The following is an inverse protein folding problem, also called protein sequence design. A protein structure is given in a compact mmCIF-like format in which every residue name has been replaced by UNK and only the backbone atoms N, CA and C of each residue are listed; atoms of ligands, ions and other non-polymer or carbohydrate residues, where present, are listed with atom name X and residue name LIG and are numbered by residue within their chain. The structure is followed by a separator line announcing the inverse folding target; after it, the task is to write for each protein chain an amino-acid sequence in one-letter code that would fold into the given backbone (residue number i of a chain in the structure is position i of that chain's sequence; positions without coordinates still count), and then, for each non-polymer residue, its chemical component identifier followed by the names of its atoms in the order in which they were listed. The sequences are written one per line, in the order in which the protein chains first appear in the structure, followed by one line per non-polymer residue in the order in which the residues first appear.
data_IF_129545571565
#
_entry.id   IF_129545571565
#
_cell.length_a   1.000
_cell.length_b   1.000
_cell.length_c   1.000
_cell.angle_alpha   90.00
_cell.angle_beta   90.00
_cell.angle_gamma   90.00
#
_symmetry.space_group_name_H-M   'P 1'
#
loop_
_entity.id
_entity.type
_entity.pdbx_description
1 polymer ?
#
# COMPACT_ATOMS: atom_id res chain seq x y z
N UNK A 1 10.39 -0.05 16.71
CA UNK A 1 8.98 -0.15 16.44
C UNK A 1 8.76 -0.39 15.53
N UNK A 2 7.68 -1.51 15.84
CA UNK A 2 6.88 -2.23 14.48
C UNK A 2 5.16 -1.73 14.60
N UNK A 3 5.25 -0.65 14.40
CA UNK A 3 3.84 -0.35 13.98
C UNK A 3 2.71 -1.43 13.49
N UNK A 4 2.01 -1.56 12.59
CA UNK A 4 0.94 -1.88 12.50
C UNK A 4 1.25 -3.72 12.52
N UNK A 5 2.52 -3.92 12.54
CA UNK A 5 3.35 -5.27 12.64
C UNK A 5 3.05 -6.19 13.63
N UNK A 6 3.05 -5.23 14.68
CA UNK A 6 3.10 -6.11 15.85
C UNK A 6 1.62 -7.47 15.82
N UNK A 7 0.69 -7.11 15.36
CA UNK A 7 -0.88 -7.69 14.98
C UNK A 7 -0.28 -9.06 14.44
N UNK A 8 0.37 -8.97 13.13
CA UNK A 8 0.83 -10.02 12.15
C UNK A 8 1.58 -10.98 12.84
N UNK A 9 2.89 -10.11 13.52
CA UNK A 9 3.79 -10.89 14.46
C UNK A 9 3.07 -11.80 15.41
N UNK A 10 2.05 -10.67 16.47
CA UNK A 10 1.33 -11.57 17.54
C UNK A 10 0.17 -13.11 17.00
N UNK A 11 -0.44 -12.69 15.90
CA UNK A 11 -1.25 -13.34 15.27
C UNK A 11 -0.35 -15.02 14.62
N UNK A 12 1.39 -14.67 13.58
CA UNK A 12 1.95 -16.02 13.84
C UNK A 12 2.38 -16.65 15.30
N UNK A 13 3.07 -15.76 15.79
CA UNK A 13 3.51 -16.43 17.30
C UNK A 13 2.33 -17.26 17.83
N UNK A 14 0.77 -16.67 17.94
CA UNK A 14 -0.30 -17.52 18.54
C UNK A 14 -0.17 -18.67 17.82
N UNK A 15 -0.37 -18.58 16.38
CA UNK A 15 -0.19 -20.00 15.57
C UNK A 15 1.23 -21.43 15.51
N UNK A 16 1.94 -20.42 15.95
CA UNK A 16 3.23 -21.34 16.47
C UNK A 16 2.84 -21.89 17.83
N UNK A 17 2.33 -21.35 18.87
CA UNK A 17 2.11 -21.65 19.97
C UNK A 17 1.35 -22.63 19.95
N UNK A 18 0.39 -22.98 19.38
CA UNK A 18 -0.77 -24.33 19.27
C UNK A 18 0.30 -25.79 18.96
N UNK A 19 1.47 -25.28 18.76
CA UNK A 19 1.98 -26.80 18.92
C UNK A 19 1.55 -27.84 18.15
N UNK A 20 1.03 -27.50 17.04
CA UNK A 20 -0.21 -28.57 15.94
C UNK A 20 0.57 -27.75 14.39
N UNK A 21 0.48 -28.47 13.93
CA UNK A 21 0.10 -28.11 12.29
C UNK A 21 -0.70 -26.97 11.90
N UNK A 22 0.34 -25.95 11.28
CA UNK A 22 -0.35 -24.68 10.89
C UNK A 22 0.16 -24.27 9.22
N UNK A 23 -0.62 -23.65 8.89
CA UNK A 23 -0.31 -23.28 7.54
C UNK A 23 -0.49 -21.56 7.35
N UNK A 24 0.01 -20.70 7.00
CA UNK A 24 -0.06 -19.11 6.89
C UNK A 24 -0.01 -19.13 5.12
N UNK A 25 -0.56 -17.80 4.69
CA UNK A 25 -0.19 -17.09 3.74
C UNK A 25 0.54 -15.61 3.95
N UNK A 26 1.22 -15.18 3.28
CA UNK A 26 1.49 -13.69 3.73
C UNK A 26 1.57 -12.91 2.36
N UNK A 27 0.69 -12.13 1.95
CA UNK A 27 0.41 -11.68 0.86
C UNK A 27 1.26 -9.96 0.88
N UNK A 28 2.11 -10.18 0.22
CA UNK A 28 3.02 -8.85 0.64
C UNK A 28 3.65 -8.34 -1.11
N UNK A 29 3.52 -7.00 -1.32
CA UNK A 29 4.39 -6.48 -2.54
C UNK A 29 6.18 -6.02 -1.88
N UNK A 30 7.00 -5.44 -2.62
CA UNK A 30 8.36 -5.85 -2.61
C UNK A 30 8.30 -4.01 -1.49
N UNK A 31 9.54 -4.27 -0.10
CA UNK A 31 9.14 -2.99 0.51
C UNK A 31 8.29 -2.95 1.74
N UNK A 32 6.98 -3.98 1.66
CA UNK A 32 6.16 -3.69 3.04
C UNK A 32 7.00 -4.13 4.29
N UNK A 33 8.36 -5.01 3.91
CA UNK A 33 8.83 -5.37 5.32
C UNK A 33 8.57 -6.50 5.80
N UNK A 34 8.26 -7.40 4.68
CA UNK A 34 7.72 -8.95 4.77
C UNK A 34 9.55 -9.51 5.76
N UNK A 35 10.70 -9.13 5.21
CA UNK A 35 11.42 -10.37 5.26
C UNK A 35 11.94 -9.47 6.99
N UNK A 36 11.68 -8.63 7.43
CA UNK A 36 12.08 -8.07 8.97
C UNK A 36 10.85 -8.37 9.99
N UNK A 37 9.72 -8.56 9.27
CA UNK A 37 8.38 -9.39 9.92
C UNK A 37 9.10 -10.53 10.32
N UNK A 38 9.49 -11.78 9.12
CA UNK A 38 9.79 -12.82 9.28
C UNK A 38 11.11 -13.10 10.28
N UNK A 39 11.87 -12.25 9.79
CA UNK A 39 13.32 -12.18 10.92
C UNK A 39 13.23 -12.17 12.43
N UNK A 40 12.02 -11.43 12.82
CA UNK A 40 11.87 -11.39 14.32
C UNK A 40 10.97 -12.29 14.97
N UNK A 41 9.67 -12.58 13.50
CA UNK A 41 9.00 -14.20 13.79
C UNK A 41 9.80 -15.12 14.53
N UNK A 42 11.30 -15.57 13.19
CA UNK A 42 11.91 -16.36 13.58
C UNK A 42 12.72 -16.35 14.31
N UNK A 43 13.45 -15.89 15.55
CA UNK A 43 13.95 -15.51 16.14
C UNK A 43 13.71 -16.25 17.19
N UNK A 44 14.98 -17.47 17.60
CA UNK A 44 14.38 -17.72 18.69
C UNK A 44 14.06 -19.58 18.23
N UNK A 45 13.47 -19.55 17.33
CA UNK A 45 12.40 -20.79 16.66
C UNK A 45 13.75 -21.31 15.74
N UNK A 46 13.49 -22.62 15.53
CA UNK A 46 13.98 -23.64 14.62
C UNK A 46 13.22 -23.57 13.41
N UNK A 47 13.76 -22.69 12.44
CA UNK A 47 13.56 -22.16 10.87
C UNK A 47 13.91 -22.80 9.98
N UNK A 48 13.38 -22.91 8.87
CA UNK A 48 14.23 -23.62 7.47
C UNK A 48 13.24 -22.51 6.65
N UNK A 49 14.45 -21.79 6.19
CA UNK A 49 13.97 -20.56 5.27
C UNK A 49 14.31 -20.59 3.99
N UNK A 50 14.02 -20.61 3.03
CA UNK A 50 13.79 -20.99 2.11
C UNK A 50 13.38 -20.17 0.83
N UNK A 51 13.82 -19.17 0.10
CA UNK A 51 13.96 -18.64 -1.25
C UNK A 51 14.27 -18.95 -2.43
N UNK A 52 13.12 -18.89 -3.12
CA UNK A 52 13.32 -19.66 -4.36
C UNK A 52 14.27 -18.91 -5.79
N UNK A 53 14.96 -19.21 -6.22
CA UNK A 53 15.51 -18.05 -7.45
C UNK A 53 14.74 -18.66 -8.88
N UNK A 54 14.59 -17.71 -9.84
CA UNK A 54 14.06 -18.16 -10.90
C UNK A 54 15.34 -18.93 -11.73
N UNK A 55 14.84 -19.87 -11.20
CA UNK A 55 15.76 -20.83 -11.83
C UNK A 55 15.18 -22.20 -12.36
N UNK A 56 16.12 -23.35 -12.51
CA UNK A 56 15.79 -24.53 -13.08
C UNK A 56 14.98 -25.55 -11.97
N UNK A 57 14.07 -26.38 -11.56
CA UNK A 57 13.37 -26.63 -10.71
C UNK A 57 14.53 -27.92 -9.76
N UNK A 58 15.40 -27.92 -10.70
CA UNK A 58 16.47 -28.95 -9.91
C UNK A 58 17.36 -27.71 -9.19
N UNK A 59 17.61 -26.96 -9.51
CA UNK A 59 18.52 -26.37 -8.97
C UNK A 59 18.34 -25.46 -7.84
N UNK A 60 16.65 -25.03 -7.55
CA UNK A 60 15.93 -24.94 -6.36
C UNK A 60 15.56 -26.27 -5.57
N UNK A 61 15.54 -27.28 -6.25
CA UNK A 61 15.37 -28.83 -5.55
C UNK A 61 16.71 -28.63 -4.50
N UNK A 62 18.02 -28.40 -5.35
CA UNK A 62 19.04 -28.56 -4.36
C UNK A 62 19.58 -27.46 -3.77
N UNK A 63 18.78 -26.48 -3.44
CA UNK A 63 19.01 -25.34 -2.22
C UNK A 63 18.19 -25.45 -1.81
N UNK A 64 17.09 -25.98 -2.01
CA UNK A 64 16.39 -26.43 -0.44
C UNK A 64 17.04 -27.32 -0.01
N UNK A 65 17.16 -28.25 -0.50
CA UNK A 65 18.09 -30.00 0.05
C UNK A 65 19.41 -29.10 1.01
N UNK A 66 19.93 -28.52 0.60
CA UNK A 66 21.48 -27.70 1.07
C UNK A 66 20.62 -27.27 2.28
N UNK A 67 19.69 -26.44 2.40
CA UNK A 67 18.93 -25.65 3.38
C UNK A 67 18.46 -26.37 4.97
N UNK A 68 17.86 -27.51 4.29
CA UNK A 68 17.22 -28.33 4.88
C UNK A 68 18.21 -29.17 5.62
N UNK A 69 19.12 -29.27 4.82
CA UNK A 69 20.61 -30.71 6.08
C UNK A 69 20.39 -29.22 7.20
N UNK A 70 21.50 -28.16 6.73
CA UNK A 70 21.69 -27.06 7.26
C UNK A 70 20.87 -27.23 8.64
N UNK A 71 19.39 -26.84 8.57
CA UNK A 71 18.63 -26.85 9.82
C UNK A 71 18.47 -27.61 10.51
N UNK A 72 18.24 -28.96 9.64
CA UNK A 72 17.58 -30.26 10.29
C UNK A 72 18.81 -31.28 10.47
N UNK A 73 19.86 -30.58 10.31
CA UNK A 73 21.10 -31.58 10.45
C UNK A 73 21.36 -32.95 8.85
N UNK A 74 22.44 -33.11 8.98
CA UNK A 74 23.03 -34.09 7.79
C UNK A 74 22.41 -35.49 7.98
N UNK A 75 21.04 -35.75 7.95
CA UNK A 75 20.06 -36.47 8.18
C UNK A 75 20.10 -37.93 6.50
N UNK A 76 20.68 -38.92 6.88
CA UNK A 76 21.06 -39.85 5.67
C UNK A 76 19.56 -39.80 4.54
N UNK A 77 18.72 -39.64 5.02
CA UNK A 77 17.20 -39.20 4.26
C UNK A 77 17.03 -38.10 3.68
N UNK A 78 17.57 -36.89 3.84
CA UNK A 78 17.83 -35.79 3.18
C UNK A 78 19.50 -35.58 2.01
N UNK A 79 20.46 -36.59 2.43
CA UNK A 79 21.72 -36.36 2.04
C UNK A 79 21.27 -37.62 0.53
N UNK A 80 19.96 -38.71 0.79
CA UNK A 80 19.56 -39.76 -0.43
C UNK A 80 18.86 -38.70 -0.87
N UNK A 81 17.86 -37.92 -0.76
CA UNK A 81 16.87 -37.45 -1.42
C UNK A 81 16.96 -36.96 -3.05
N UNK A 82 16.00 -37.56 -3.84
CA UNK A 82 16.00 -36.82 -5.10
C UNK A 82 15.24 -36.24 -5.52
N UNK A 83 14.19 -36.06 -4.82
CA UNK A 83 12.89 -35.49 -5.16
C UNK A 83 12.37 -34.17 -4.52
N UNK A 84 11.95 -33.48 -4.60
CA UNK A 84 10.69 -32.54 -3.28
C UNK A 84 9.70 -33.43 -2.12
N UNK A 85 9.68 -34.69 -2.99
CA UNK A 85 8.45 -35.69 -2.09
C UNK A 85 9.34 -36.02 -1.07
N UNK A 86 10.41 -35.87 -1.32
CA UNK A 86 11.54 -37.01 -0.41
C UNK A 86 11.81 -35.72 0.88
N UNK A 87 11.83 -34.85 0.20
CA UNK A 87 12.49 -33.50 1.36
C UNK A 87 11.26 -33.53 1.82
N UNK A 88 10.40 -33.07 1.45
CA UNK A 88 8.92 -32.68 2.21
C UNK A 88 8.56 -33.65 3.32
N UNK A 89 8.76 -34.99 2.98
CA UNK A 89 8.27 -35.75 3.65
C UNK A 89 9.09 -35.94 5.34
N UNK A 90 10.83 -35.41 4.70
CA UNK A 90 11.44 -35.44 6.00
C UNK A 90 11.28 -34.36 6.68
N UNK A 91 11.43 -33.39 5.96
CA UNK A 91 10.94 -32.43 7.09
C UNK A 91 9.91 -32.45 8.01
N UNK A 92 8.73 -32.95 7.38
CA UNK A 92 7.60 -33.54 8.07
C UNK A 92 7.72 -34.30 9.43
N UNK A 93 8.55 -35.47 8.97
CA UNK A 93 9.16 -36.32 10.35
C UNK A 93 9.69 -35.68 10.89
N UNK A 94 10.79 -34.88 10.77
CA UNK A 94 11.60 -34.20 11.76
C UNK A 94 10.69 -32.76 12.51
N UNK A 95 9.42 -32.51 11.99
CA UNK A 95 8.65 -32.01 12.48
C UNK A 95 7.62 -32.11 13.90
N UNK A 96 7.75 -33.70 13.65
CA UNK A 96 7.05 -34.80 14.33
C UNK A 96 7.86 -34.67 15.94
N UNK A 97 8.95 -34.77 15.47
CA UNK A 97 9.94 -34.85 16.81
C UNK A 97 10.39 -33.19 17.63
N UNK A 98 10.04 -32.34 16.73
CA UNK A 98 10.61 -30.93 17.53
C UNK A 98 10.06 -29.95 16.62
N UNK A 99 9.01 -28.62 17.20
CA UNK A 99 8.63 -27.73 16.15
C UNK A 99 9.44 -26.97 15.55
N UNK A 100 8.67 -27.30 14.27
CA UNK A 100 9.76 -26.51 12.74
C UNK A 100 8.62 -25.13 12.36
N UNK A 101 9.62 -24.00 11.84
CA UNK A 101 8.82 -23.41 11.08
C UNK A 101 9.21 -23.24 9.76
N UNK A 102 8.42 -23.68 8.18
CA UNK A 102 9.00 -23.62 7.03
C UNK A 102 8.98 -22.69 6.10
N UNK A 103 9.44 -21.29 6.08
CA UNK A 103 9.24 -20.44 5.15
C UNK A 103 9.49 -20.38 3.73
N UNK A 104 8.59 -20.47 2.59
CA UNK A 104 9.06 -20.10 1.35
C UNK A 104 8.71 -19.01 1.16
N UNK A 105 9.91 -18.22 1.08
CA UNK A 105 9.72 -16.55 0.74
C UNK A 105 9.75 -16.80 -1.12
N UNK A 106 8.24 -15.70 -1.97
CA UNK A 106 8.64 -15.64 -3.07
C UNK A 106 8.09 -16.89 -3.94
N UNK A 107 7.05 -17.62 -3.05
CA UNK A 107 6.20 -19.07 -3.57
C UNK A 107 6.22 -18.96 -4.88
N UNK A 108 5.69 -18.09 -5.96
CA UNK A 108 4.97 -18.08 -6.82
C UNK A 108 6.76 -18.31 -7.98
N UNK A 109 7.85 -18.09 -7.80
CA UNK A 109 8.59 -18.64 -8.30
C UNK A 109 9.15 -20.12 -8.40
N UNK A 110 8.78 -20.33 -7.05
CA UNK A 110 9.17 -22.36 -7.39
C UNK A 110 7.80 -22.55 -7.84
N UNK A 111 6.81 -22.15 -7.85
CA UNK A 111 5.37 -23.16 -8.93
C UNK A 111 5.33 -23.00 -10.12
N UNK A 112 5.78 -21.56 -10.47
CA UNK A 112 5.27 -20.91 -11.89
C UNK A 112 5.49 -22.43 -12.80
N UNK A 113 6.59 -22.19 -13.36
CA UNK A 113 7.06 -23.61 -14.20
C UNK A 113 7.01 -25.11 -13.74
N UNK A 114 6.05 -25.54 -12.27
CA UNK A 114 6.04 -26.75 -12.16
C UNK A 114 4.71 -26.87 -11.02
N UNK A 115 3.71 -26.46 -11.86
CA UNK A 115 2.50 -26.47 -11.53
C UNK A 115 2.02 -27.96 -10.09
N UNK A 116 3.01 -28.89 -10.87
CA UNK A 116 2.39 -30.47 -10.05
C UNK A 116 3.27 -30.35 -8.40
N UNK A 117 4.18 -29.05 -8.89
CA UNK A 117 4.73 -28.67 -7.18
C UNK A 117 3.71 -28.00 -6.51
N UNK A 118 3.10 -27.42 -6.93
CA UNK A 118 2.03 -26.76 -6.08
C UNK A 118 1.11 -27.81 -4.99
N UNK A 119 0.61 -28.55 -6.17
CA UNK A 119 -0.33 -29.36 -5.96
C UNK A 119 0.44 -30.74 -4.51
N UNK A 120 1.54 -30.99 -4.91
CA UNK A 120 2.13 -31.98 -4.10
C UNK A 120 2.75 -31.18 -2.84
N UNK A 121 2.81 -29.70 -2.68
CA UNK A 121 2.95 -28.82 -1.37
C UNK A 121 1.03 -29.29 -0.67
N UNK A 122 0.57 -29.00 -1.26
CA UNK A 122 -0.56 -29.22 -0.84
C UNK A 122 -0.98 -30.18 -0.69
N UNK A 123 -1.22 -31.35 -1.01
CA UNK A 123 -1.10 -32.59 -0.34
C UNK A 123 -0.15 -33.25 0.66
N UNK A 124 0.65 -32.33 0.85
CA UNK A 124 1.42 -32.38 2.35
C UNK A 124 0.50 -31.64 3.49
N UNK A 125 0.50 -30.54 2.89
CA UNK A 125 -0.20 -29.64 4.39
C UNK A 125 -1.72 -30.61 4.22
N UNK A 126 -2.53 -31.00 3.85
CA UNK A 126 -3.85 -31.66 3.71
C UNK A 126 -3.62 -32.98 4.68
N UNK A 127 -2.88 -33.79 4.13
CA UNK A 127 -1.92 -35.29 4.90
C UNK A 127 -1.00 -35.60 5.56
N UNK A 128 -0.40 -35.32 4.88
CA UNK A 128 1.72 -35.71 5.35
C UNK A 128 1.86 -35.08 6.70
N UNK A 129 1.55 -33.84 6.59
CA UNK A 129 2.15 -32.83 8.01
C UNK A 129 1.04 -32.57 8.86
N UNK A 130 -0.37 -32.88 8.52
CA UNK A 130 -0.93 -32.67 9.91
C UNK A 130 -1.03 -33.34 11.33
N UNK A 131 -0.01 -34.67 10.96
CA UNK A 131 0.32 -34.84 12.38
C UNK A 131 1.68 -34.76 12.85
N UNK A 132 1.87 -33.14 12.55
CA UNK A 132 3.36 -32.99 13.14
C UNK A 132 3.31 -31.52 13.37
N UNK A 133 4.27 -31.25 13.73
CA UNK A 133 4.68 -29.03 14.69
C UNK A 133 5.20 -28.87 13.75
N UNK A 134 4.68 -28.54 12.31
CA UNK A 134 5.00 -27.86 11.03
C UNK A 134 4.16 -26.76 11.26
N UNK A 135 5.00 -25.42 11.30
CA UNK A 135 3.87 -24.43 10.63
C UNK A 135 4.22 -23.89 9.38
N UNK A 136 4.23 -24.20 8.32
CA UNK A 136 4.43 -23.89 7.26
C UNK A 136 4.16 -21.87 6.57
N UNK A 137 4.39 -21.36 6.38
CA UNK A 137 4.74 -19.84 5.61
C UNK A 137 4.65 -19.93 4.51
N UNK A 138 3.63 -19.32 3.66
CA UNK A 138 4.15 -18.92 1.99
C UNK A 138 3.56 -17.44 2.08
N UNK A 139 4.82 -17.15 1.70
CA UNK A 139 4.67 -15.49 1.15
C UNK A 139 4.31 -15.42 -0.52
N UNK A 140 2.94 -14.41 -0.97
CA UNK A 140 2.57 -14.48 -2.28
C UNK A 140 2.89 -12.96 -2.56
N UNK A 141 3.00 -12.45 -3.91
CA UNK A 141 2.22 -11.07 -4.55
C UNK A 141 1.56 -10.81 -3.45
N UNK A 142 0.74 -9.18 -2.79
CA UNK A 142 -0.21 -8.78 -2.29
C UNK A 142 -1.60 -8.82 -3.76
N UNK A 143 -1.55 -8.82 -4.95
CA UNK A 143 -2.47 -8.90 -6.15
C UNK A 143 -3.19 -10.15 -6.21
N UNK A 144 -2.93 -11.41 -5.93
CA UNK A 144 -3.40 -13.02 -5.08
C UNK A 144 -4.23 -12.52 -3.98
N UNK A 145 -4.17 -11.59 -3.07
CA UNK A 145 -5.01 -11.56 -2.06
C UNK A 145 -6.32 -12.07 -2.11
N UNK A 146 -7.21 -10.78 -2.83
CA UNK A 146 -8.66 -10.81 -2.87
C UNK A 146 -8.83 -12.16 -3.33
N UNK A 147 -8.01 -13.05 -4.72
CA UNK A 147 -8.89 -14.10 -5.05
C UNK A 147 -8.36 -15.61 -4.34
N UNK A 148 -7.36 -15.31 -3.02
CA UNK A 148 -6.99 -16.73 -2.52
C UNK A 148 -6.95 -16.31 -1.13
N UNK A 149 -7.32 -14.91 -0.52
CA UNK A 149 -7.95 -15.23 0.59
C UNK A 149 -9.16 -16.35 2.10
N UNK A 150 -10.10 -16.47 1.00
CA UNK A 150 -10.99 -17.57 1.18
C UNK A 150 -10.77 -18.38 1.36
N UNK A 151 -9.49 -19.14 0.65
CA UNK A 151 -9.28 -20.53 0.20
C UNK A 151 -7.67 -20.76 1.23
N UNK A 152 -6.88 -19.98 2.20
CA UNK A 152 -5.82 -19.84 3.13
C UNK A 152 -6.53 -19.72 4.17
N UNK A 153 -5.72 -20.61 4.98
CA UNK A 153 -6.47 -21.10 6.16
C UNK A 153 -6.49 -19.73 7.05
N UNK A 154 -5.02 -19.35 7.39
CA UNK A 154 -4.15 -17.52 7.52
C UNK A 154 -4.13 -17.10 6.94
N UNK A 155 -5.09 -16.06 6.16
CA UNK A 155 -4.01 -15.30 5.01
C UNK A 155 -4.15 -14.18 5.68
N UNK A 156 -2.52 -13.41 5.87
CA UNK A 156 -1.78 -12.13 6.24
C UNK A 156 -2.26 -11.14 5.45
N UNK A 157 -2.28 -9.97 4.96
CA UNK A 157 -2.30 -8.89 3.70
C UNK A 157 -1.17 -7.53 4.66
N UNK A 158 0.57 -7.59 4.18
CA UNK A 158 0.87 -6.62 4.85
C UNK A 158 1.04 -5.37 3.93
N UNK A 159 0.16 -4.37 4.18
CA UNK A 159 -0.51 -2.83 3.87
C UNK A 159 0.93 -2.48 4.09
N UNK A 160 1.18 -0.99 3.26
CA UNK A 160 1.81 0.23 3.83
C UNK A 160 1.69 0.72 4.89
N UNK A 161 2.13 1.45 5.91
CA UNK A 161 1.50 2.52 6.99
C UNK A 161 0.60 2.95 6.19
N UNK A 162 -0.62 3.41 7.38
CA UNK A 162 -1.10 4.63 7.05
C UNK A 162 -0.44 6.14 7.34
N UNK A 163 -1.01 7.44 7.03
CA UNK A 163 0.10 8.64 7.67
C UNK A 163 -0.26 8.72 9.23
N UNK A 164 -1.00 7.57 9.78
CA UNK A 164 -1.10 8.32 11.40
C UNK A 164 -0.08 7.21 11.89
N UNK A 165 0.26 6.13 11.31
CA UNK A 165 1.37 5.14 11.52
C UNK A 165 2.52 5.97 11.09
N UNK A 166 3.03 6.18 10.16
CA UNK A 166 4.08 6.77 9.49
C UNK A 166 4.54 7.92 10.19
N UNK A 167 3.70 8.80 10.95
CA UNK A 167 4.08 9.76 12.09
C UNK A 167 4.76 9.78 12.97
N UNK A 168 4.57 8.50 13.30
CA UNK A 168 5.16 8.15 14.44
C UNK A 168 6.85 7.50 14.49
N UNK A 169 6.95 7.64 13.33
CA UNK A 169 8.66 7.90 12.83
C UNK A 169 9.52 9.32 12.73
N UNK A 170 8.09 9.72 12.81
CA UNK A 170 8.71 11.03 12.30
C UNK A 170 8.03 12.17 13.38
N UNK A 171 7.30 12.12 14.46
CA UNK A 171 7.23 13.15 15.36
C UNK A 171 7.91 14.50 15.56
N UNK A 172 9.23 13.83 15.58
CA UNK A 172 10.46 14.99 15.69
C UNK A 172 10.83 16.48 14.37
N UNK A 173 9.89 16.29 13.50
CA UNK A 173 9.36 16.79 12.64
C UNK A 173 8.15 17.73 12.49
N UNK A 174 8.52 18.43 12.30
CA UNK A 174 7.29 19.38 11.29
C UNK A 174 6.13 18.32 10.72
N UNK A 175 4.53 18.84 11.38
CA UNK A 175 3.33 18.13 10.20
C UNK A 175 3.61 17.93 9.05
N UNK A 176 4.07 19.52 8.25
CA UNK A 176 4.07 19.35 6.85
C UNK A 176 5.14 18.73 6.30
N UNK A 177 6.06 18.58 6.55
CA UNK A 177 7.18 17.58 6.31
C UNK A 177 6.90 15.94 6.51
N UNK A 178 6.25 16.11 7.75
CA UNK A 178 5.75 14.40 7.74
C UNK A 178 4.71 14.06 6.79
N UNK A 179 3.98 14.78 6.09
CA UNK A 179 2.89 14.94 4.94
C UNK A 179 3.54 14.65 3.87
N UNK A 180 4.42 15.62 3.85
CA UNK A 180 5.44 15.31 2.67
C UNK A 180 6.06 13.81 2.08
N UNK A 181 6.69 13.55 3.62
CA UNK A 181 7.35 11.92 3.44
C UNK A 181 6.41 11.04 2.92
N UNK A 182 5.14 11.30 3.74
CA UNK A 182 4.11 10.54 3.61
C UNK A 182 3.64 10.24 2.27
N UNK A 183 3.57 11.05 1.24
CA UNK A 183 3.06 11.52 -0.26
C UNK A 183 4.00 11.23 -0.67
N UNK A 184 5.19 11.10 -0.66
CA UNK A 184 6.58 10.37 -1.53
C UNK A 184 6.46 8.90 -0.80
N UNK A 185 6.23 8.66 0.37
CA UNK A 185 6.72 6.98 0.55
C UNK A 185 5.32 6.52 0.55
N UNK A 186 4.01 7.05 0.12
CA UNK A 186 2.74 6.56 0.29
C UNK A 186 2.93 5.32 1.49
N UNK A 187 3.49 5.54 2.75
CA UNK A 187 3.47 4.70 3.64
C UNK A 187 4.70 3.30 3.68
N UNK A 188 5.20 3.41 2.44
CA UNK A 188 5.73 2.12 2.01
C UNK A 188 7.31 2.00 3.25
N UNK A 189 7.38 1.02 3.83
CA UNK A 189 8.06 1.07 4.83
C UNK A 189 10.22 0.91 4.03
N UNK A 190 10.41 0.28 3.73
CA UNK A 190 10.94 0.47 2.68
C UNK A 190 11.13 1.44 1.80
N UNK A 191 10.66 2.77 1.35
CA UNK A 191 10.86 3.85 1.34
C UNK A 191 10.77 4.68 2.76
N UNK A 192 10.42 4.68 3.43
CA UNK A 192 10.51 5.27 4.73
C UNK A 192 11.95 5.33 5.78
N UNK A 193 12.42 4.19 5.26
CA UNK A 193 13.94 3.50 5.95
C UNK A 193 14.73 5.04 5.38
N UNK A 194 14.88 5.59 3.77
CA UNK A 194 15.56 6.70 3.72
C UNK A 194 15.44 7.96 4.04
N UNK A 195 14.37 8.20 4.80
CA UNK A 195 14.27 9.37 5.56
C UNK A 195 14.36 9.30 7.22
N UNK A 196 14.58 7.72 7.42
CA UNK A 196 15.04 7.75 8.82
C UNK A 196 16.23 7.76 8.99
N UNK A 197 16.51 9.39 9.08
CA UNK A 197 18.64 9.70 9.38
C UNK A 197 17.86 11.24 10.30
N UNK A 198 19.64 11.76 10.52
CA UNK A 198 19.34 13.35 10.98
C UNK A 198 19.66 14.60 9.96
N UNK A 199 19.65 13.52 8.60
CA UNK A 199 19.64 14.67 7.82
C UNK A 199 18.57 15.85 7.50
N UNK A 200 18.73 16.75 7.43
CA UNK A 200 17.57 18.11 7.08
C UNK A 200 16.72 17.45 5.88
N UNK A 201 15.21 17.39 6.30
CA UNK A 201 14.48 17.10 4.94
C UNK A 201 15.00 17.36 3.38
N UNK A 202 15.11 18.99 3.39
CA UNK A 202 14.90 18.99 1.83
C UNK A 202 16.37 18.59 1.43
N UNK A 203 17.37 18.44 2.50
CA UNK A 203 18.49 17.93 1.31
C UNK A 203 18.66 16.25 1.27
N UNK A 204 18.02 15.71 2.20
CA UNK A 204 17.58 14.43 2.10
C UNK A 204 17.00 14.33 0.86
N UNK A 205 15.76 15.15 0.62
CA UNK A 205 15.01 14.79 -0.25
C UNK A 205 15.97 15.26 -1.71
N UNK A 206 17.03 15.97 -1.40
CA UNK A 206 17.34 16.34 -2.41
C UNK A 206 18.71 15.38 -3.08
N UNK A 207 19.14 14.75 -2.28
CA UNK A 207 20.16 13.38 -2.52
C UNK A 207 19.57 12.52 -2.47
N UNK A 208 18.16 12.14 -2.59
CA UNK A 208 17.39 10.85 -3.65
C UNK A 208 17.26 10.87 -4.58
N UNK A 209 16.64 12.26 -4.74
CA UNK A 209 15.82 12.10 -5.93
C UNK A 209 16.60 13.01 -7.10
N UNK A 210 17.69 13.99 -6.68
CA UNK A 210 17.89 15.39 -7.82
C UNK A 210 19.29 14.83 -8.13
N UNK A 211 19.80 13.79 -7.19
CA UNK A 211 21.58 13.26 -7.60
C UNK A 211 21.47 12.42 -8.59
N UNK A 212 22.34 12.16 -9.18
CA UNK A 212 22.62 10.86 -10.29
C UNK A 212 22.84 9.36 -9.33
N UNK A 213 23.34 9.55 -8.43
CA UNK A 213 23.72 8.82 -7.07
C UNK A 213 22.60 8.26 -6.60
N UNK A 214 21.01 9.26 -6.53
CA UNK A 214 20.24 9.12 -5.35
C UNK A 214 19.45 7.74 -5.54
N UNK A 215 19.28 7.19 -4.53
CA UNK A 215 18.90 6.04 -4.61
C UNK A 215 17.50 5.70 -5.10
N UNK A 216 17.12 6.93 -5.14
CA UNK A 216 15.35 6.83 -5.73
C UNK A 216 15.43 7.51 -6.83
N UNK A 217 16.48 7.62 -7.32
CA UNK A 217 16.12 8.76 -8.64
C UNK A 217 16.30 7.44 -10.08
N UNK A 218 17.16 6.51 -9.96
CA UNK A 218 17.00 5.42 -10.57
C UNK A 218 15.88 4.31 -10.57
N UNK A 219 14.84 4.56 -9.77
CA UNK A 219 14.63 3.45 -9.04
C UNK A 219 12.91 3.48 -10.18
N UNK A 220 12.67 4.33 -10.62
CA UNK A 220 11.45 3.88 -11.42
C UNK A 220 11.36 3.66 -12.47
N UNK A 221 12.44 3.98 -13.37
CA UNK A 221 13.36 3.78 -14.85
C UNK A 221 13.94 1.94 -14.51
N UNK A 222 14.59 1.69 -13.38
CA UNK A 222 15.36 0.47 -13.38
C UNK A 222 14.02 -0.97 -13.44
N UNK A 223 13.24 -0.03 -12.32
CA UNK A 223 12.01 -0.78 -11.85
C UNK A 223 10.98 -1.62 -13.17
N UNK A 224 10.87 -0.24 -14.25
CA UNK A 224 9.97 -0.88 -15.11
C UNK A 224 10.95 -1.69 -16.11
N UNK A 225 12.17 -1.19 -16.58
CA UNK A 225 13.15 -2.18 -17.48
C UNK A 225 12.68 -3.87 -16.79
N UNK A 226 13.03 -3.93 -15.78
CA UNK A 226 12.41 -5.43 -14.97
C UNK A 226 11.53 -5.85 -15.34
N UNK A 227 10.23 -5.34 -15.07
CA UNK A 227 8.89 -5.90 -15.05
C UNK A 227 8.04 -5.71 -16.10
N UNK A 228 8.86 -4.99 -17.68
CA UNK A 228 7.73 -4.79 -18.58
C UNK A 228 8.31 -5.24 -19.48
N UNK A 229 8.49 -5.86 -20.91
CA UNK A 229 8.98 -5.50 -21.78
C UNK A 229 8.79 -4.50 -22.89
N UNK A 230 8.09 -3.63 -22.17
CA UNK A 230 8.30 -2.18 -23.26
C UNK A 230 7.73 -1.40 -22.56
N UNK A 231 8.97 -1.34 -21.64
CA UNK A 231 8.83 0.30 -20.50
C UNK A 231 8.86 1.61 -20.98
N UNK A 232 9.12 1.52 -22.39
CA UNK A 232 8.29 3.08 -22.91
C UNK A 232 6.98 3.86 -22.65
N UNK A 233 6.52 2.91 -23.48
CA UNK A 233 4.98 2.89 -23.19
C UNK A 233 4.26 3.17 -21.24
N UNK A 234 5.28 2.33 -20.70
CA UNK A 234 4.81 2.51 -19.46
C UNK A 234 5.11 3.72 -19.09
N UNK A 235 6.42 4.40 -19.16
CA UNK A 235 6.87 5.85 -19.11
C UNK A 235 6.06 6.95 -19.21
N UNK A 236 5.88 6.85 -20.84
CA UNK A 236 4.87 7.57 -21.46
C UNK A 236 3.61 7.86 -20.48
N UNK A 237 2.89 6.85 -19.73
CA UNK A 237 1.45 6.64 -19.38
C UNK A 237 1.87 7.58 -17.90
N UNK A 238 3.06 6.89 -17.40
CA UNK A 238 3.82 7.45 -15.82
C UNK A 238 3.59 8.83 -15.88
N UNK A 239 4.31 9.65 -16.83
CA UNK A 239 4.45 10.94 -17.30
C UNK A 239 3.45 11.69 -17.53
N UNK A 240 2.02 10.81 -18.20
CA UNK A 240 0.82 11.64 -18.43
C UNK A 240 0.23 11.56 -17.04
N UNK A 241 0.05 10.22 -15.89
CA UNK A 241 -0.04 10.78 -15.18
C UNK A 241 0.32 12.04 -13.70
N UNK A 242 1.52 11.69 -13.70
CA UNK A 242 2.47 12.62 -12.85
C UNK A 242 1.86 12.33 -11.36
N UNK A 243 1.41 13.77 -10.70
CA UNK A 243 0.62 13.91 -9.53
C UNK A 243 -0.69 13.85 -9.84
N UNK A 244 -0.98 13.90 -11.27
CA UNK A 244 -2.88 14.22 -11.67
C UNK A 244 -3.73 12.61 -12.30
N UNK A 245 -4.83 13.16 -11.53
CA UNK A 245 -5.59 11.99 -12.45
C UNK A 245 -6.38 12.24 -13.78
N UNK A 246 -5.90 11.33 -14.31
CA UNK A 246 -6.55 11.20 -15.74
C UNK A 246 -7.62 9.94 -16.35
N UNK A 247 -8.20 10.23 -17.43
CA UNK A 247 -9.15 9.68 -18.04
C UNK A 247 -8.43 8.83 -19.13
N UNK A 248 -8.83 7.65 -19.28
CA UNK A 248 -8.51 6.97 -20.39
C UNK A 248 -7.68 7.48 -21.69
N UNK A 249 -8.70 8.05 -22.24
CA UNK A 249 -8.89 8.99 -23.56
C UNK A 249 -6.72 9.74 -23.16
N UNK A 250 -7.11 10.58 -22.69
CA UNK A 250 -6.13 11.53 -22.23
C UNK A 250 -4.21 10.55 -22.32
N UNK A 251 -4.48 9.57 -21.29
CA UNK A 251 -3.34 8.68 -21.65
C UNK A 251 -3.55 7.83 -23.30
N UNK A 252 -4.13 7.65 -23.57
CA UNK A 252 -4.46 6.93 -25.59
C UNK A 252 -3.61 8.31 -25.98
N UNK A 253 -4.00 9.28 -26.36
CA UNK A 253 -3.15 10.66 -26.47
C UNK A 253 -1.98 10.69 -26.29
N UNK A 254 -1.26 10.85 -25.69
CA UNK A 254 -0.24 10.96 -25.09
C UNK A 254 0.82 9.50 -25.45
N UNK A 255 -0.04 8.49 -25.06
CA UNK A 255 0.57 7.36 -25.35
C UNK A 255 0.54 6.70 -27.22
N UNK A 256 -0.12 7.33 -27.82
CA UNK A 256 -0.82 7.05 -29.02
C UNK A 256 -1.15 5.90 -29.11
N UNK A 257 -1.75 4.81 -28.32
CA UNK A 257 -2.34 3.57 -28.02
C UNK A 257 -3.88 3.76 -28.24
N UNK A 258 -4.59 2.41 -28.73
CA UNK A 258 -5.92 2.29 -28.91
C UNK A 258 -6.30 2.79 -27.28
N UNK A 259 -7.64 2.33 -27.17
CA UNK A 259 -7.78 2.13 -26.09
C UNK A 259 -8.31 0.94 -25.51
N UNK A 260 -8.25 -0.20 -26.32
CA UNK A 260 -8.13 -1.48 -25.75
C UNK A 260 -6.33 -1.59 -25.11
N UNK A 261 -5.53 -0.99 -26.13
CA UNK A 261 -3.78 -1.15 -26.07
C UNK A 261 -3.84 -0.55 -24.51
N UNK A 262 -4.07 0.77 -24.55
CA UNK A 262 -3.86 1.85 -23.03
C UNK A 262 -4.63 1.27 -21.88
N UNK A 263 -5.61 0.64 -21.64
CA UNK A 263 -6.26 -0.35 -20.98
C UNK A 263 -5.55 -1.38 -20.53
N UNK A 264 -5.01 -2.29 -21.30
CA UNK A 264 -4.46 -3.48 -21.05
C UNK A 264 -3.03 -3.18 -20.13
N UNK A 265 -2.44 -1.96 -20.61
CA UNK A 265 -1.45 -1.25 -20.00
C UNK A 265 -1.60 -0.83 -18.18
N UNK A 266 -2.59 -0.15 -18.70
CA UNK A 266 -3.21 0.64 -17.27
C UNK A 266 -3.59 -0.40 -15.97
N UNK A 267 -4.05 -2.13 -16.32
CA UNK A 267 -4.68 -3.07 -15.62
C UNK A 267 -3.01 -3.52 -15.35
N UNK A 268 -2.36 -3.52 -16.59
CA UNK A 268 -0.29 -4.24 -15.93
C UNK A 268 0.00 -3.35 -14.92
N UNK A 269 0.28 -1.74 -14.79
CA UNK A 269 0.47 -0.76 -14.28
C UNK A 269 -0.43 -0.79 -12.94
N UNK A 270 -1.79 -1.56 -12.72
CA UNK A 270 -2.72 -1.50 -11.45
C UNK A 270 -1.87 -2.93 -11.03
N UNK A 271 -1.51 -4.06 -11.66
CA UNK A 271 -0.94 -4.99 -11.13
C UNK A 271 0.03 -4.81 -10.64
N UNK A 272 1.02 -4.31 -11.04
CA UNK A 272 2.24 -3.93 -10.38
C UNK A 272 2.19 -2.82 -9.03
N UNK A 273 1.42 -2.29 -8.55
CA UNK A 273 1.31 -1.95 -7.80
C UNK A 273 1.83 0.02 -7.98
N UNK A 274 1.88 0.47 -9.50
CA UNK A 274 2.04 1.78 -9.86
C UNK A 274 0.97 2.75 -9.92
N UNK A 275 -0.06 2.44 -10.47
CA UNK A 275 -1.55 2.84 -10.79
C UNK A 275 -2.99 2.81 -10.19
N UNK A 276 -3.55 3.17 -9.54
CA UNK A 276 -4.89 2.92 -8.96
C UNK A 276 -5.98 3.47 -10.37
N UNK A 277 -6.45 2.54 -9.91
CA UNK A 277 -8.01 2.81 -10.82
C UNK A 277 -8.83 3.66 -9.92
N UNK A 278 -9.55 4.51 -9.80
CA UNK A 278 -10.50 5.51 -9.17
C UNK A 278 -11.91 5.60 -9.45
N UNK A 279 -12.79 4.93 -9.31
CA UNK A 279 -14.22 5.50 -9.74
C UNK A 279 -15.24 5.88 -8.18
N UNK A 280 -16.02 6.80 -8.83
CA UNK A 280 -16.53 7.47 -7.73
C UNK A 280 -17.26 6.70 -6.93
N UNK A 281 -17.74 7.13 -5.60
CA UNK A 281 -17.78 6.38 -4.01
C UNK A 281 -19.55 5.40 -4.56
N UNK A 282 -20.02 6.17 -5.46
CA UNK A 282 -22.08 6.17 -5.78
C UNK A 282 -22.05 5.30 -6.69
N UNK A 283 -20.40 4.32 -7.47
CA UNK A 283 -20.37 3.58 -8.92
C UNK A 283 -19.74 2.54 -8.21
N UNK A 284 -19.83 1.64 -9.56
CA UNK A 284 -19.33 0.08 -9.51
C UNK A 284 -18.44 0.11 -10.47
N UNK A 285 -17.58 -1.08 -9.99
CA UNK A 285 -16.20 -1.24 -10.55
C UNK A 285 -16.27 -1.64 -12.40
N UNK A 286 -17.52 -1.42 -12.78
CA UNK A 286 -17.44 -0.99 -14.25
C UNK A 286 -18.20 -0.03 -14.63
N UNK A 287 -17.67 1.54 -13.93
CA UNK A 287 -18.14 2.63 -14.30
C UNK A 287 -17.67 3.21 -14.99
N UNK A 288 -18.25 4.06 -16.29
CA UNK A 288 -17.22 4.62 -17.14
C UNK A 288 -16.40 6.00 -16.66
N UNK A 289 -16.79 6.62 -15.54
CA UNK A 289 -16.18 7.56 -14.94
C UNK A 289 -15.47 7.49 -14.01
N UNK A 290 -13.79 6.05 -15.06
CA UNK A 290 -12.78 5.88 -14.36
C UNK A 290 -11.99 7.02 -14.56
N UNK A 291 -11.07 7.01 -13.52
CA UNK A 291 -10.02 8.26 -13.40
C UNK A 291 -8.48 6.92 -13.02
N UNK A 292 -7.56 7.39 -13.68
CA UNK A 292 -6.50 6.85 -13.38
C UNK A 292 -5.11 7.75 -12.15
N UNK A 293 -4.70 7.07 -11.63
CA UNK A 293 -3.95 8.29 -10.74
C UNK A 293 -2.46 7.05 -10.72
N UNK A 294 -1.10 7.77 -10.53
CA UNK A 294 -0.23 7.10 -9.95
C UNK A 294 -0.20 6.81 -8.63
N UNK A 295 -0.43 5.69 -8.38
CA UNK A 295 -0.26 5.13 -6.52
C UNK A 295 0.59 4.92 -5.61
N UNK A 296 2.46 4.40 -6.54
CA UNK A 296 3.22 4.64 -5.66
C UNK A 296 3.96 5.87 -5.55
N UNK A 297 4.28 6.38 -4.36
CA UNK A 297 4.57 7.73 -4.21
C UNK A 297 5.45 8.46 -4.33
N UNK A 298 6.76 7.32 -4.93
CA UNK A 298 8.22 7.53 -5.40
C UNK A 298 7.91 7.60 -6.81
N UNK A 299 7.45 6.82 -7.93
CA UNK A 299 7.02 7.22 -9.11
C UNK A 299 6.54 8.27 -8.95
N UNK A 300 5.47 8.69 -8.48
CA UNK A 300 4.36 10.00 -8.29
C UNK A 300 5.22 11.16 -8.34
N UNK A 301 6.05 10.94 -7.01
CA UNK A 301 6.85 12.38 -7.06
C UNK A 301 7.76 12.60 -7.99
N UNK A 302 8.70 11.23 -8.14
CA UNK A 302 9.83 11.18 -9.66
C UNK A 302 9.02 12.02 -11.13
N UNK A 303 8.04 11.10 -11.56
CA UNK A 303 6.91 11.72 -12.35
C UNK A 303 6.53 12.88 -12.52
N UNK A 304 6.17 13.51 -11.17
CA UNK A 304 6.14 15.11 -11.23
C UNK A 304 7.35 15.88 -11.28
N UNK A 305 8.35 15.98 -10.44
CA UNK A 305 9.42 16.63 -10.35
C UNK A 305 10.75 15.98 -10.99
N UNK A 306 10.87 15.16 -11.32
CA UNK A 306 12.54 14.81 -11.22
C UNK A 306 12.75 14.45 -13.40
N UNK A 307 11.76 13.18 -13.46
CA UNK A 307 11.39 13.01 -15.02
C UNK A 307 11.39 14.13 -15.77
N UNK A 308 10.83 14.96 -15.86
CA UNK A 308 10.70 15.97 -16.79
C UNK A 308 11.83 16.74 -16.91
N UNK A 309 12.75 16.60 -15.57
CA UNK A 309 14.07 17.44 -15.63
C UNK A 309 15.66 16.46 -15.81
N UNK A 310 15.32 15.21 -16.22
CA UNK A 310 16.05 14.41 -16.11
C UNK A 310 17.16 15.21 -16.78
N UNK A 311 17.44 15.81 -17.89
CA UNK A 311 18.96 16.04 -18.59
C UNK A 311 19.42 17.12 -17.98
N UNK A 312 18.69 17.94 -17.44
CA UNK A 312 19.60 18.65 -16.13
C UNK A 312 19.94 18.01 -15.15
N UNK A 313 19.53 17.41 -14.17
CA UNK A 313 20.22 16.82 -13.12
C UNK A 313 21.15 15.50 -13.70
N UNK A 314 21.04 15.09 -14.85
CA UNK A 314 22.13 14.41 -15.20
C UNK A 314 23.57 14.71 -15.55
N UNK A 315 23.09 16.56 -15.90
CA UNK A 315 24.30 17.04 -16.21
C UNK A 315 25.05 17.77 -14.86
N UNK A 316 24.26 17.48 -13.63
CA UNK A 316 24.91 18.34 -12.86
C UNK A 316 24.13 19.32 -12.03
N UNK A 317 23.09 19.81 -13.10
CA UNK A 317 22.16 20.95 -12.35
C UNK A 317 20.95 20.13 -11.46
N UNK A 318 21.17 19.11 -10.96
CA UNK A 318 19.97 18.60 -10.20
C UNK A 318 19.74 19.39 -8.60
N UNK A 319 20.54 20.44 -7.88
CA UNK A 319 20.30 21.65 -7.16
C UNK A 319 19.39 22.65 -7.97
N UNK A 320 19.95 23.03 -8.48
CA UNK A 320 19.18 24.19 -9.62
C UNK A 320 17.69 24.10 -9.80
N UNK A 321 17.06 22.65 -9.89
CA UNK A 321 16.19 22.11 -10.42
C UNK A 321 15.40 21.89 -8.63
N UNK A 322 15.76 21.47 -8.17
CA UNK A 322 15.17 21.11 -6.98
C UNK A 322 14.93 22.47 -6.07
N UNK A 323 15.70 23.68 -6.05
CA UNK A 323 15.37 24.80 -5.58
C UNK A 323 14.25 25.34 -6.37
N UNK A 324 14.15 25.30 -7.66
CA UNK A 324 13.15 26.42 -8.55
C UNK A 324 12.32 25.54 -8.88
N UNK A 325 12.05 24.36 -9.11
CA UNK A 325 11.28 23.43 -10.04
C UNK A 325 10.52 22.23 -8.66
N UNK A 326 11.09 22.41 -7.73
CA UNK A 326 10.71 21.26 -6.32
C UNK A 326 10.11 21.78 -4.96
N UNK A 327 10.97 22.97 -4.75
CA UNK A 327 10.29 23.80 -3.25
C UNK A 327 9.28 24.34 -3.17
N UNK A 328 9.07 24.94 -4.02
CA UNK A 328 8.18 26.08 -4.28
C UNK A 328 6.74 25.14 -4.42
N UNK A 329 6.84 23.79 -4.54
CA UNK A 329 5.85 23.10 -5.31
C UNK A 329 5.68 22.30 -4.26
N UNK A 330 5.95 22.20 -3.18
CA UNK A 330 6.04 21.13 -2.33
C UNK A 330 4.47 20.91 -1.26
N UNK A 331 4.85 22.60 -0.73
CA UNK A 331 3.14 22.60 -0.28
C UNK A 331 1.79 22.55 -1.27
N UNK A 332 1.75 22.57 -2.29
CA UNK A 332 0.90 22.09 -3.25
C UNK A 332 0.84 20.54 -3.33
N UNK A 333 2.08 19.97 -3.66
CA UNK A 333 2.32 18.68 -3.63
C UNK A 333 1.51 17.64 -2.37
N UNK A 334 1.56 18.59 -1.08
CA UNK A 334 0.93 18.13 -0.02
C UNK A 334 0.13 18.39 0.51
N UNK A 335 -1.00 18.83 -0.91
CA UNK A 335 -2.44 19.58 -0.48
C UNK A 335 -3.01 17.89 -0.88
N UNK A 336 -2.72 17.31 -2.04
CA UNK A 336 -3.17 15.67 -2.78
C UNK A 336 -3.12 14.84 -1.70
N UNK A 337 -1.99 15.03 -0.62
CA UNK A 337 -1.62 13.72 0.25
C UNK A 337 -2.74 14.04 1.20
N UNK A 338 -2.63 15.33 1.57
CA UNK A 338 -3.61 15.45 2.79
C UNK A 338 -5.23 15.57 2.72
N UNK A 339 -5.90 15.33 1.25
CA UNK A 339 -7.16 14.45 1.09
C UNK A 339 -7.27 13.06 1.55
N UNK A 340 -5.92 12.11 0.77
CA UNK A 340 -5.60 10.88 0.82
C UNK A 340 -5.36 10.89 2.56
N UNK A 341 -4.81 11.53 3.50
CA UNK A 341 -5.32 11.36 4.98
C UNK A 341 -6.34 11.66 5.97
N UNK A 342 -7.41 12.66 5.03
CA UNK A 342 -8.78 12.90 5.48
C UNK A 342 -9.79 11.51 5.15
N UNK A 343 -9.03 10.83 3.77
CA UNK A 343 -9.90 10.05 3.26
C UNK A 343 -9.73 8.75 4.41
N UNK A 344 -7.87 8.50 5.11
CA UNK A 344 -8.18 7.34 6.12
C UNK A 344 -8.33 7.79 7.25
N UNK A 345 -8.27 8.94 7.70
CA UNK A 345 -8.88 9.21 9.11
C UNK A 345 -10.34 8.89 9.14
N UNK A 346 -11.38 9.26 7.81
CA UNK A 346 -12.82 8.70 7.71
C UNK A 346 -12.63 7.05 7.86
N UNK A 347 -11.82 6.57 7.42
CA UNK A 347 -11.95 4.72 7.63
C UNK A 347 -11.24 4.30 8.94
N UNK A 348 -10.30 5.76 9.71
CA UNK A 348 -9.96 4.75 10.66
C UNK A 348 -11.58 5.39 11.86
N UNK A 349 -11.95 6.45 11.57
CA UNK A 349 -13.32 6.56 13.19
C UNK A 349 -14.18 5.47 12.30
N UNK A 350 -14.57 5.39 10.74
CA UNK A 350 -15.71 3.84 10.83
C UNK A 350 -15.26 2.87 11.35
N UNK A 351 -14.18 2.24 11.21
CA UNK A 351 -13.50 1.19 11.94
C UNK A 351 -13.89 1.52 13.46
N UNK A 352 -13.80 2.52 14.25
CA UNK A 352 -14.13 2.98 15.66
C UNK A 352 -15.59 2.57 16.04
N UNK A 353 -16.85 2.93 15.12
CA UNK A 353 -18.15 2.79 15.03
C UNK A 353 -18.17 4.47 15.37
N UNK A 354 -17.26 5.35 15.37
CA UNK A 354 -17.54 6.82 15.26
C UNK A 354 -18.32 7.42 14.06
N UNK A 355 -18.44 6.87 12.92
CA UNK A 355 -18.92 7.32 11.87
C UNK A 355 -19.96 7.36 11.75
N UNK A 356 -20.97 8.01 11.00
CA UNK A 356 -22.35 8.32 11.28
C UNK A 356 -23.37 7.21 10.59
N UNK A 357 -23.00 6.53 9.70
CA UNK A 357 -23.28 5.44 9.27
C UNK A 357 -21.95 4.39 9.04
N UNK A 358 -22.23 2.91 8.73
CA UNK A 358 -21.22 2.46 8.24
C UNK A 358 -21.16 2.11 6.56
N UNK A 359 -19.75 2.23 6.37
CA UNK A 359 -19.59 2.48 4.91
C UNK A 359 -17.98 1.55 4.79
N UNK A 360 -17.64 0.63 3.41
CA UNK A 360 -16.75 0.01 3.52
C UNK A 360 -15.45 0.86 3.19
N UNK A 361 -15.64 1.75 2.74
CA UNK A 361 -14.06 2.82 2.09
C UNK A 361 -14.29 4.14 2.70
N UNK A 362 -13.61 5.13 2.24
CA UNK A 362 -14.10 6.31 1.58
C UNK A 362 -13.28 6.74 0.97
N UNK A 363 -13.85 7.72 -0.34
CA UNK A 363 -13.11 7.72 -1.95
C UNK A 363 -13.34 8.97 -2.21
N UNK A 364 -13.48 9.47 -2.92
CA UNK A 364 -14.35 10.84 -3.62
C UNK A 364 -15.56 10.19 -4.38
N UNK A 365 -15.73 11.47 -5.08
CA UNK A 365 -16.95 11.42 -6.19
C UNK A 365 -16.82 13.08 -7.19
N UNK A 366 -17.28 12.58 -8.26
CA UNK A 366 -17.24 12.91 -9.22
C UNK A 366 -18.29 13.19 -10.48
N UNK A 367 -19.10 14.28 -10.95
CA UNK A 367 -19.80 13.22 -11.83
C UNK A 367 -20.29 15.26 -12.73
N UNK A 368 -21.21 14.99 -13.57
CA UNK A 368 -21.67 16.06 -14.50
C UNK A 368 -22.38 16.83 -13.82
N UNK A 369 -22.72 18.37 -13.38
CA UNK A 369 -23.99 18.80 -12.67
C UNK A 369 -24.88 19.02 -13.81
N UNK A 370 -26.22 18.15 -13.63
CA UNK A 370 -27.28 18.37 -14.51
C UNK A 370 -27.78 19.56 -15.14
N UNK A 371 -27.58 20.73 -15.02
CA UNK A 371 -28.03 22.18 -15.33
C UNK A 371 -26.42 22.59 -16.02
N UNK A 372 -25.21 22.59 -15.08
CA UNK A 372 -24.47 23.74 -15.53
C UNK A 372 -23.44 23.09 -16.32
N UNK A 373 -23.54 21.59 -16.54
CA UNK A 373 -22.51 21.21 -17.51
C UNK A 373 -21.21 21.14 -17.41
N UNK A 374 -21.00 21.24 -16.10
CA UNK A 374 -19.70 21.23 -15.47
C UNK A 374 -19.07 19.88 -14.67
N UNK A 375 -18.01 19.52 -15.10
CA UNK A 375 -17.85 18.96 -13.69
C UNK A 375 -17.68 18.87 -12.04
N UNK A 376 -18.47 18.60 -11.57
CA UNK A 376 -18.23 18.81 -9.85
C UNK A 376 -17.29 17.68 -9.63
N UNK A 377 -16.55 17.90 -8.41
CA UNK A 377 -15.85 17.17 -7.64
C UNK A 377 -15.78 17.11 -5.81
N UNK A 378 -15.89 16.16 -5.24
CA UNK A 378 -16.04 16.08 -4.17
C UNK A 378 -14.71 15.42 -3.46
N UNK A 379 -13.75 15.98 -2.72
CA UNK A 379 -12.72 14.93 -2.50
C UNK A 379 -12.86 13.84 -1.53
N UNK A 380 -13.80 14.51 -0.55
CA UNK A 380 -14.01 13.43 0.04
C UNK A 380 -15.35 12.42 0.24
N UNK A 381 -15.86 11.09 -0.03
CA UNK A 381 -17.18 10.66 0.03
C UNK A 381 -17.41 9.69 0.68
N UNK A 382 -18.35 8.84 1.33
CA UNK A 382 -18.78 7.73 1.80
C UNK A 382 -19.97 7.26 1.58
N UNK A 383 -20.89 6.19 1.19
CA UNK A 383 -21.80 6.46 0.85
C UNK A 383 -22.43 5.10 0.87
N UNK A 384 -24.07 4.80 1.87
CA UNK A 384 -24.52 3.75 1.57
C UNK A 384 -25.69 3.50 0.94
N UNK A 385 -26.93 2.68 0.94
CA UNK A 385 -27.88 2.87 0.12
C UNK A 385 -28.60 3.82 0.56
N UNK A 386 -28.83 4.48 1.79
CA UNK A 386 -29.70 5.78 2.40
C UNK A 386 -28.86 6.89 2.87
N UNK A 387 -27.60 7.11 3.15
CA UNK A 387 -26.76 8.25 3.40
C UNK A 387 -25.96 7.99 2.47
N UNK A 388 -25.38 9.92 2.57
CA UNK A 388 -23.76 10.08 1.57
C UNK A 388 -23.07 10.82 2.89
N UNK A 389 -22.28 10.76 2.61
CA UNK A 389 -20.94 11.61 3.35
C UNK A 389 -20.60 12.50 2.68
N UNK A 390 -20.73 13.21 2.33
CA UNK A 390 -19.78 14.85 1.23
C UNK A 390 -18.88 15.20 2.64
N UNK A 391 -17.61 15.48 1.81
CA UNK A 391 -16.42 15.92 2.58
C UNK A 391 -15.32 16.99 1.93
N UNK A 392 -15.12 18.10 2.29
CA UNK A 392 -14.14 19.00 1.62
C UNK A 392 -12.87 19.19 2.62
N UNK A 393 -11.99 19.50 1.90
CA UNK A 393 -10.20 19.25 2.55
C UNK A 393 -9.69 20.93 2.36
N UNK A 394 -9.24 21.71 3.46
CA UNK A 394 -8.41 22.82 2.79
C UNK A 394 -7.18 22.87 3.81
N UNK A 395 -6.39 22.83 2.65
CA UNK A 395 -4.75 23.23 2.81
C UNK A 395 -4.19 24.30 3.16
N UNK A 396 -4.58 25.39 3.90
CA UNK A 396 -4.40 26.67 4.39
C UNK A 396 -4.50 26.50 5.70
N UNK A 397 -3.13 28.10 6.45
CA UNK A 397 -2.99 28.22 7.36
C UNK A 397 -4.11 29.65 7.97
N UNK A 398 -5.33 29.72 6.97
CA UNK A 398 -5.91 30.43 7.41
C UNK A 398 -7.12 29.89 7.92
N UNK A 399 -8.46 30.66 8.72
CA UNK A 399 -9.32 29.65 9.55
C UNK A 399 -10.09 29.49 8.25
N UNK A 400 -11.17 28.99 8.40
CA UNK A 400 -11.98 28.16 7.61
C UNK A 400 -13.40 28.72 8.03
N UNK A 401 -14.01 29.44 7.37
CA UNK A 401 -15.54 29.99 7.56
C UNK A 401 -16.71 29.37 7.02
N UNK A 402 -17.75 29.60 7.23
CA UNK A 402 -18.99 28.97 6.63
C UNK A 402 -19.02 28.93 5.28
N UNK A 403 -18.34 29.59 4.01
CA UNK A 403 -18.37 29.78 2.89
C UNK A 403 -17.73 28.34 2.54
N UNK A 404 -16.87 27.22 3.24
CA UNK A 404 -16.89 26.16 2.72
C UNK A 404 -17.59 25.18 2.96
N UNK A 405 -18.59 25.50 3.88
CA UNK A 405 -19.54 24.48 3.95
C UNK A 405 -20.77 25.10 3.30
N UNK A 406 -20.99 25.67 3.15
CA UNK A 406 -21.88 26.25 1.82
C UNK A 406 -21.64 25.98 0.37
N UNK A 407 -20.45 25.82 0.31
CA UNK A 407 -19.97 25.59 -1.17
C UNK A 407 -20.03 23.78 -1.06
N UNK A 408 -19.82 22.78 -0.04
CA UNK A 408 -19.80 21.30 -0.18
C UNK A 408 -21.66 21.13 -0.06
N UNK A 409 -22.31 22.07 0.49
CA UNK A 409 -23.93 22.11 0.30
C UNK A 409 -24.38 21.96 -0.75
N UNK A 410 -23.92 23.19 -1.79
CA UNK A 410 -24.22 22.85 -3.49
C UNK A 410 -24.57 21.88 -3.81
N UNK A 411 -23.68 21.02 -3.78
CA UNK A 411 -23.55 19.50 -4.05
C UNK A 411 -24.92 18.50 -4.00
N UNK A 412 -25.16 18.79 -2.51
CA UNK A 412 -26.78 17.94 -1.88
C UNK A 412 -27.33 17.45 -2.76
N UNK A 413 -27.81 18.31 -3.94
CA UNK A 413 -28.78 18.10 -4.86
C UNK A 413 -28.38 17.18 -6.16
N UNK A 414 -27.51 16.69 -6.04
CA UNK A 414 -26.71 16.16 -6.98
C UNK A 414 -27.05 14.63 -6.73
N UNK A 415 -27.19 14.26 -5.16
CA UNK A 415 -27.65 12.79 -4.45
C UNK A 415 -29.07 12.65 -4.26
N UNK A 416 -29.43 11.32 -4.49
CA UNK A 416 -30.56 10.91 -4.04
C UNK A 416 -30.96 10.54 -3.10
N UNK A 417 -29.82 11.25 -1.89
CA UNK A 417 -29.73 9.47 -0.77
C UNK A 417 -30.82 10.58 0.15
N UNK A 418 -31.58 10.24 1.55
CA UNK A 418 -32.35 10.48 2.33
C UNK A 418 -31.60 11.37 3.21
N UNK A 419 -30.03 10.84 3.61
CA UNK A 419 -29.40 11.60 4.99
C UNK A 419 -28.14 12.04 4.23
N UNK A 420 -27.81 13.43 4.74
CA UNK A 420 -26.48 13.67 3.80
C UNK A 420 -25.57 14.21 4.64
N UNK A 421 -24.57 13.81 5.09
CA UNK A 421 -23.71 14.48 5.77
C UNK A 421 -22.35 14.94 5.57
N UNK A 422 -22.10 16.32 6.47
CA UNK A 422 -21.15 17.11 5.93
C UNK A 422 -19.97 17.62 6.29
N UNK A 423 -18.74 16.79 6.12
CA UNK A 423 -17.47 16.87 7.28
C UNK A 423 -16.38 17.85 6.48
N UNK A 424 -15.76 19.01 7.57
CA UNK A 424 -14.84 19.74 6.89
C UNK A 424 -13.49 19.27 7.82
N UNK A 425 -12.41 19.55 7.08
CA UNK A 425 -11.04 18.72 7.21
C UNK A 425 -10.23 20.34 6.77
N UNK A 426 -9.71 20.42 7.66
CA UNK A 426 -8.45 21.51 8.01
C UNK A 426 -7.55 21.33 8.40
N UNK A 427 -6.05 22.04 7.45
CA UNK A 427 -4.83 22.25 7.89
C UNK A 427 -4.89 23.21 9.18
N UNK A 428 -5.42 24.17 9.26
CA UNK A 428 -5.96 24.85 10.72
C UNK A 428 -6.90 24.64 11.30
N UNK A 429 -7.71 25.78 11.44
CA UNK A 429 -8.66 25.69 12.58
C UNK A 429 -9.87 26.35 11.69
N UNK A 430 -11.06 26.25 12.32
CA UNK A 430 -12.23 26.74 12.06
C UNK A 430 -13.14 27.84 12.86
N UNK A 431 -13.29 29.34 11.99
CA UNK A 431 -14.64 29.53 12.53
C UNK A 431 -15.52 29.23 14.13
N UNK A 432 -15.61 30.18 14.97
CA UNK A 432 -16.43 29.18 16.29
C UNK A 432 -17.49 28.91 15.63
N UNK A 433 -18.22 28.10 16.31
CA UNK A 433 -19.64 27.76 16.47
C UNK A 433 -20.01 27.04 15.23
N UNK A 434 -19.11 26.66 14.17
CA UNK A 434 -19.82 26.11 12.70
C UNK A 434 -20.78 25.20 13.05
N UNK A 435 -20.24 23.84 14.30
CA UNK A 435 -20.98 22.44 14.32
C UNK A 435 -22.18 22.90 15.09
N UNK A 436 -22.20 24.34 15.84
CA UNK A 436 -23.45 24.12 16.81
C UNK A 436 -24.53 24.95 15.75
N UNK A 437 -24.31 25.13 14.58
CA UNK A 437 -25.27 26.12 13.80
C UNK A 437 -26.19 25.10 12.87
N UNK A 438 -25.33 23.52 12.21
CA UNK A 438 -26.04 23.08 11.40
C UNK A 438 -26.38 21.92 12.06
N UNK A 439 -26.06 21.54 13.36
CA UNK A 439 -26.52 20.21 14.44
C UNK A 439 -25.51 18.91 13.96
N UNK A 440 -25.64 18.01 14.16
CA UNK A 440 -25.64 16.85 13.96
C UNK A 440 -24.74 16.10 12.86
N UNK A 441 -25.09 16.50 11.80
CA UNK A 441 -24.85 16.45 10.62
C UNK A 441 -23.68 17.03 9.88
N UNK A 442 -23.48 17.91 10.95
CA UNK A 442 -21.98 18.96 10.36
C UNK A 442 -20.89 18.60 11.43
N UNK A 443 -19.64 17.81 10.86
CA UNK A 443 -18.29 17.65 11.42
C UNK A 443 -17.20 18.37 10.98
N UNK A 444 -16.43 18.89 11.70
CA UNK A 444 -15.19 19.88 11.32
C UNK A 444 -14.02 18.66 12.39
N UNK A 445 -12.97 18.74 11.43
CA UNK A 445 -11.95 18.06 12.04
C UNK A 445 -10.66 18.88 11.59
N UNK A 446 -10.10 19.37 12.13
CA UNK A 446 -8.58 20.05 12.66
C UNK A 446 -7.26 19.06 11.94
N UNK A 447 -6.38 19.02 11.43
CA UNK A 447 -4.79 18.18 11.38
C UNK A 447 -4.42 17.32 12.65
N UNK A 448 -4.78 18.55 13.87
CA UNK A 448 -4.29 18.44 15.39
C UNK A 448 -5.52 17.51 15.93
N UNK A 449 -6.71 17.48 15.73
CA UNK A 449 -7.54 16.76 15.99
C UNK A 449 -7.48 14.99 15.49
N UNK A 450 -7.45 15.44 14.40
CA UNK A 450 -7.12 14.07 13.43
C UNK A 450 -6.02 13.27 13.98
N UNK A 451 -5.00 13.49 14.76
CA UNK A 451 -3.72 13.24 14.51
C UNK A 451 -3.60 12.88 16.49
N UNK A 452 -4.70 13.44 17.22
CA UNK A 452 -4.59 13.26 18.76
C UNK A 452 -5.55 11.80 18.52
N UNK A 453 -6.75 11.80 17.65
CA UNK A 453 -7.75 10.71 17.81
C UNK A 453 -7.01 9.66 17.28
N UNK A 454 -5.89 9.43 16.01
CA UNK A 454 -5.28 8.61 15.68
C UNK A 454 -4.18 7.64 16.88
N UNK A 455 -3.69 8.71 17.43
CA UNK A 455 -2.40 8.53 18.56
C UNK A 455 -3.41 7.79 19.13
N UNK A 456 -4.67 8.43 20.03
CA UNK A 456 -4.93 7.58 21.00
C UNK A 456 -5.87 5.94 20.46
N UNK A 457 -6.29 5.67 19.39
CA UNK A 457 -6.64 4.47 18.89
C UNK A 457 -5.05 3.60 18.76
N UNK A 458 -4.08 4.13 17.93
CA UNK A 458 -2.51 3.10 18.06
C UNK A 458 -2.40 2.65 19.52
N UNK A 459 -2.58 3.68 20.38
CA UNK A 459 -1.86 3.74 21.72
C UNK A 459 -2.48 2.14 22.96
N UNK A 460 -4.06 2.41 22.08
CA UNK A 460 -5.02 1.43 22.85
C UNK A 460 -5.61 0.09 21.96
N UNK A 461 -4.36 -1.09 22.12
CA UNK A 461 -4.53 -1.58 21.22
C UNK A 461 -6.11 -2.69 21.70
N UNK A 462 -6.72 -2.85 22.45
CA UNK A 462 -7.58 -3.83 23.30
C UNK A 462 -8.62 -3.33 23.21
N UNK A 463 -9.20 -2.15 22.23
CA UNK A 463 -10.95 -1.95 21.86
C UNK A 463 -11.23 -2.14 20.24
N UNK A 464 -10.89 -3.75 19.76
CA UNK A 464 -12.03 -4.18 18.89
C UNK A 464 -11.97 -5.75 19.22
#
# INVERSE_FOLDING_TARGET
MFLDKDNHLAKLNELYGQNCFQSAAIYCDAGMGKTTLLRQFSAGKRTLYFKPLETTDNENFLALKEEAIRVLGPLEKLKAAKRFAELFRTIGKSAREESLVFIIDDYPHLINKNRRLSTLIQSYMTKEWKNSRLFIILCKPASLYEKEQLQTAHPLLLKPFTFFETRQLFRHLPVEQQICIFGITGGVPGYLAYFVNDKPFQENLYQLFFTEEGALYRRPTKFLKVHLSEPELAHSALLCLGAKRRKLHEICERTELTPSAAGSLMNTLDLLGLVDKIIPVTEDAGSRRTLYRTSDGVFRFWYTFAAPHRSAIEMGYGREVFDKEVLPFLDRYSKETFEDICRQYLDLISSLGQAPFPFDHAGSWWGQHPTRKRTEYVPIAAADDSNILLGDCFWTDEWIDLDGLQSLQKHASLFPHSTIWYYLFAKSDFVSGMETIYGDTVKVFTLEQMCTCADAAICTPDIC
#
